data_IF_596815561088
#
_entry.id   IF_596815561088
#
_cell.length_a   1.000
_cell.length_b   1.000
_cell.length_c   1.000
_cell.angle_alpha   90.00
_cell.angle_beta   90.00
_cell.angle_gamma   90.00
#
_symmetry.space_group_name_H-M   'P 1'
#
loop_
_entity.id
_entity.type
_entity.pdbx_description
1 polymer ?
#
# COMPACT_ATOMS: atom_id res chain seq x y z
N UNK A 1 85.84 -62.76 21.34
CA UNK A 1 86.36 -61.69 20.62
C UNK A 1 84.66 -61.67 20.73
N UNK A 2 83.70 -61.60 21.39
CA UNK A 2 83.51 -60.17 21.98
C UNK A 2 82.00 -59.33 21.53
N UNK A 3 81.12 -59.20 22.08
CA UNK A 3 79.43 -58.86 21.72
C UNK A 3 78.28 -59.51 21.45
N UNK A 4 77.39 -59.20 21.69
CA UNK A 4 76.25 -59.48 22.76
C UNK A 4 74.71 -59.65 22.52
N UNK A 5 73.91 -60.35 23.16
CA UNK A 5 72.68 -60.22 23.76
C UNK A 5 71.60 -59.57 23.12
N UNK A 6 70.26 -60.54 22.00
CA UNK A 6 69.25 -60.76 22.86
C UNK A 6 68.05 -60.04 22.73
N UNK A 7 66.97 -60.61 22.20
CA UNK A 7 65.42 -60.23 22.66
C UNK A 7 65.19 -59.15 21.77
N UNK A 8 63.46 -58.76 21.87
CA UNK A 8 62.17 -59.66 21.61
C UNK A 8 60.83 -58.62 21.30
N UNK A 9 60.14 -59.32 20.51
CA UNK A 9 58.61 -58.92 20.63
C UNK A 9 58.49 -57.33 20.54
N UNK A 10 57.37 -57.05 19.64
CA UNK A 10 55.82 -56.51 20.40
C UNK A 10 55.03 -56.52 19.12
N UNK A 11 53.59 -56.91 19.18
CA UNK A 11 52.69 -56.87 18.33
C UNK A 11 52.16 -54.90 19.05
N UNK A 12 51.01 -54.86 17.91
CA UNK A 12 49.84 -54.46 17.95
C UNK A 12 49.68 -53.21 16.80
N UNK A 13 47.85 -53.31 17.05
CA UNK A 13 47.18 -52.34 16.39
C UNK A 13 46.81 -52.31 14.65
N UNK A 14 46.34 -52.45 14.00
CA UNK A 14 45.03 -52.28 13.06
C UNK A 14 44.52 -50.78 13.75
N UNK A 15 44.81 -50.10 12.95
CA UNK A 15 43.66 -48.70 12.79
C UNK A 15 42.52 -49.39 12.44
N UNK A 16 41.20 -48.86 13.10
CA UNK A 16 40.08 -49.24 12.50
C UNK A 16 39.94 -47.30 12.70
N UNK A 17 39.96 -46.95 11.27
CA UNK A 17 39.34 -45.58 11.20
C UNK A 17 37.96 -45.67 11.49
N UNK A 18 37.35 -45.09 12.48
CA UNK A 18 35.77 -44.72 12.35
C UNK A 18 35.63 -43.37 11.69
N UNK A 19 35.28 -43.35 10.50
CA UNK A 19 34.61 -42.35 10.00
C UNK A 19 33.53 -41.76 10.56
N UNK A 20 33.57 -40.99 11.54
CA UNK A 20 32.66 -40.27 12.14
C UNK A 20 32.12 -39.33 11.19
N UNK A 21 30.74 -39.90 10.78
CA UNK A 21 29.93 -39.08 9.48
C UNK A 21 29.37 -37.83 10.35
N UNK A 22 29.71 -36.80 10.34
CA UNK A 22 29.20 -35.62 10.78
C UNK A 22 27.89 -35.47 9.65
N UNK A 23 26.94 -36.24 10.82
CA UNK A 23 25.16 -35.70 10.63
C UNK A 23 25.32 -34.48 10.98
N UNK A 24 25.20 -33.66 9.64
CA UNK A 24 24.72 -32.35 10.42
C UNK A 24 23.40 -32.69 10.73
N UNK A 25 23.28 -32.20 11.93
CA UNK A 25 21.93 -32.19 12.47
C UNK A 25 21.26 -30.40 12.16
N UNK A 26 19.95 -31.10 11.21
CA UNK A 26 19.60 -29.88 10.57
C UNK A 26 19.75 -28.48 11.94
N UNK A 27 19.98 -27.69 11.34
CA UNK A 27 20.06 -26.33 12.32
C UNK A 27 18.96 -26.32 12.98
N UNK A 28 18.40 -26.15 14.42
CA UNK A 28 16.58 -26.01 14.24
C UNK A 28 16.55 -24.46 14.07
N UNK A 29 15.48 -24.19 13.34
CA UNK A 29 14.84 -23.26 12.98
C UNK A 29 14.64 -22.10 14.06
N UNK A 30 15.44 -21.19 14.83
CA UNK A 30 15.42 -20.13 15.59
C UNK A 30 14.90 -19.25 15.42
N UNK A 31 13.56 -18.62 17.10
CA UNK A 31 12.77 -17.46 16.47
C UNK A 31 13.95 -16.09 16.80
N UNK A 32 13.84 -15.59 15.86
CA UNK A 32 14.67 -14.53 15.40
C UNK A 32 13.89 -13.10 16.28
N UNK A 33 14.69 -12.37 17.13
CA UNK A 33 14.32 -11.43 17.94
C UNK A 33 13.79 -10.60 17.67
N UNK A 34 12.89 -9.55 18.16
CA UNK A 34 12.48 -8.08 17.32
C UNK A 34 13.68 -7.33 17.74
N UNK A 35 13.22 -6.66 16.11
CA UNK A 35 14.49 -5.19 15.46
C UNK A 35 15.60 -6.32 14.89
N UNK A 36 15.84 -7.45 14.70
CA UNK A 36 16.06 -8.62 13.63
C UNK A 36 16.32 -7.81 12.91
N UNK A 37 17.42 -7.27 11.64
CA UNK A 37 17.18 -7.09 10.14
C UNK A 37 17.72 -8.03 9.46
N UNK A 38 16.89 -8.53 8.37
CA UNK A 38 16.84 -9.09 6.91
C UNK A 38 17.51 -8.53 5.43
N UNK A 39 18.45 -9.14 5.60
CA UNK A 39 18.91 -8.60 4.45
C UNK A 39 19.73 -9.69 3.70
N UNK A 40 20.45 -8.97 2.12
CA UNK A 40 21.33 -10.07 1.16
C UNK A 40 22.47 -10.98 1.97
N UNK A 41 22.77 -10.25 3.08
CA UNK A 41 24.03 -11.21 3.83
C UNK A 41 23.55 -12.47 4.58
N UNK A 42 21.97 -12.60 5.19
CA UNK A 42 21.74 -13.16 5.99
C UNK A 42 20.67 -14.07 5.83
N UNK A 43 19.77 -13.71 4.59
CA UNK A 43 18.38 -13.88 4.12
C UNK A 43 18.57 -15.99 3.90
N UNK A 44 19.17 -16.31 3.47
CA UNK A 44 19.51 -17.86 2.86
C UNK A 44 19.36 -18.51 4.38
N UNK A 45 20.52 -18.33 5.26
CA UNK A 45 20.56 -18.94 6.49
C UNK A 45 19.03 -18.83 7.29
N UNK A 46 18.15 -17.99 7.10
CA UNK A 46 17.30 -17.44 8.03
C UNK A 46 16.05 -17.73 7.74
N UNK A 47 15.67 -18.28 6.08
CA UNK A 47 14.63 -17.99 5.43
C UNK A 47 13.34 -19.53 6.33
N UNK A 48 14.32 -20.61 6.76
CA UNK A 48 14.10 -21.32 8.13
C UNK A 48 13.48 -20.69 8.78
N UNK A 49 13.92 -20.36 9.65
CA UNK A 49 13.40 -19.54 10.70
C UNK A 49 12.39 -18.52 11.08
N UNK A 50 12.05 -18.49 12.26
CA UNK A 50 10.50 -18.38 12.80
C UNK A 50 10.34 -16.68 13.25
N UNK A 51 9.60 -15.97 12.78
CA UNK A 51 9.74 -14.79 13.54
C UNK A 51 7.78 -14.57 14.11
N UNK A 52 7.79 -14.23 14.89
CA UNK A 52 6.08 -14.77 15.61
C UNK A 52 5.81 -16.04 15.58
N UNK A 53 6.48 -17.49 15.75
CA UNK A 53 6.01 -18.32 15.43
C UNK A 53 5.75 -18.79 13.48
N UNK A 54 6.16 -17.96 13.04
CA UNK A 54 5.88 -18.10 11.58
C UNK A 54 6.96 -17.83 10.54
N UNK A 55 7.41 -18.84 9.98
CA UNK A 55 8.61 -19.02 8.84
C UNK A 55 9.06 -17.41 8.12
N UNK A 56 10.38 -17.22 8.00
CA UNK A 56 10.44 -16.18 7.65
C UNK A 56 9.95 -16.04 5.72
N UNK A 57 10.40 -17.24 5.53
CA UNK A 57 10.27 -17.25 4.31
C UNK A 57 8.35 -17.42 3.84
N UNK A 58 7.67 -17.37 4.88
CA UNK A 58 6.00 -17.36 4.73
C UNK A 58 5.72 -15.58 4.86
N UNK A 59 6.59 -15.51 5.89
CA UNK A 59 5.70 -13.89 5.10
C UNK A 59 6.88 -13.40 4.54
N UNK A 60 7.47 -13.09 3.84
CA UNK A 60 8.10 -12.77 2.60
C UNK A 60 7.06 -12.88 1.53
N UNK A 61 7.24 -11.92 0.73
CA UNK A 61 6.91 -12.27 -0.91
C UNK A 61 7.95 -12.85 -1.50
N UNK A 62 7.64 -13.34 -2.81
CA UNK A 62 8.57 -14.19 -3.52
C UNK A 62 9.70 -12.19 -4.64
N UNK A 63 8.66 -11.30 -4.67
CA UNK A 63 9.14 -10.29 -4.73
C UNK A 63 9.92 -9.36 -3.75
N UNK A 64 9.59 -9.56 -2.44
CA UNK A 64 10.32 -8.91 -1.32
C UNK A 64 11.51 -9.99 -1.04
N UNK A 65 11.66 -10.96 -1.44
CA UNK A 65 12.91 -11.94 -1.65
C UNK A 65 13.89 -11.24 -2.20
N UNK A 66 13.20 -10.85 -4.04
CA UNK A 66 13.77 -10.35 -4.87
C UNK A 66 14.18 -9.13 -4.77
N UNK A 67 13.73 -8.15 -4.04
CA UNK A 67 14.08 -7.20 -3.19
C UNK A 67 15.10 -6.73 -1.94
N UNK A 68 15.57 -8.14 -1.32
CA UNK A 68 16.10 -8.23 -0.44
C UNK A 68 17.55 -9.29 -1.44
N UNK A 69 17.75 -9.96 -2.10
CA UNK A 69 18.67 -10.28 -2.93
C UNK A 69 19.35 -9.11 -3.95
N UNK A 70 18.34 -8.32 -4.95
CA UNK A 70 18.54 -8.09 -6.22
C UNK A 70 18.79 -6.62 -5.79
N UNK A 71 18.33 -6.24 -4.99
CA UNK A 71 18.02 -4.54 -4.87
C UNK A 71 18.32 -4.45 -3.57
N UNK A 72 19.30 -5.06 -2.79
CA UNK A 72 19.70 -4.66 -1.44
C UNK A 72 18.79 -3.66 -0.33
N UNK A 73 16.91 -4.43 -0.48
CA UNK A 73 16.44 -4.34 0.77
C UNK A 73 16.80 -4.97 1.94
N UNK A 74 16.67 -3.96 3.11
CA UNK A 74 16.70 -4.31 4.33
C UNK A 74 15.51 -4.22 5.03
N UNK A 75 15.33 -5.44 6.01
CA UNK A 75 13.46 -5.26 6.93
C UNK A 75 14.31 -5.54 8.07
N UNK A 76 13.74 -4.21 8.41
CA UNK A 76 13.63 -4.64 9.98
C UNK A 76 12.64 -4.92 10.70
N UNK A 77 12.40 -6.26 11.72
CA UNK A 77 11.52 -6.60 12.26
C UNK A 77 10.81 -5.95 13.51
N UNK A 78 9.55 -5.73 13.45
CA UNK A 78 8.69 -5.38 14.68
C UNK A 78 7.65 -6.08 14.71
N UNK A 79 7.08 -6.45 15.99
CA UNK A 79 5.93 -6.84 16.85
C UNK A 79 4.87 -6.79 15.80
N UNK A 80 3.57 -7.91 15.20
CA UNK A 80 2.53 -7.63 14.62
C UNK A 80 1.75 -6.38 15.69
N UNK A 81 0.88 -5.17 15.14
CA UNK A 81 -0.08 -4.80 15.75
C UNK A 81 -1.41 -4.41 15.16
N UNK A 82 -2.13 -4.54 15.75
CA UNK A 82 -3.62 -4.51 14.83
C UNK A 82 -3.57 -2.69 14.94
N UNK A 83 -4.52 -2.63 13.78
CA UNK A 83 -4.78 -1.18 13.52
C UNK A 83 -6.03 -0.78 14.57
N UNK A 84 -6.16 0.11 14.20
CA UNK A 84 -7.01 1.14 14.93
C UNK A 84 -7.98 2.10 14.35
N UNK A 85 -8.66 2.01 13.62
CA UNK A 85 -10.00 2.69 12.98
C UNK A 85 -10.57 3.81 13.90
N UNK A 86 -11.53 4.74 13.11
CA UNK A 86 -12.48 5.77 13.75
C UNK A 86 -13.27 4.75 14.23
N UNK A 87 -13.80 5.21 15.66
CA UNK A 87 -14.64 4.37 16.23
C UNK A 87 -16.01 4.19 15.67
N UNK A 88 -16.24 5.31 15.31
CA UNK A 88 -17.84 5.79 14.82
C UNK A 88 -17.83 5.18 13.41
N UNK A 89 -16.51 4.95 12.59
CA UNK A 89 -16.62 3.86 11.15
C UNK A 89 -16.95 2.44 11.49
N UNK A 90 -15.97 2.24 12.91
CA UNK A 90 -16.82 0.95 13.41
C UNK A 90 -18.15 0.42 14.00
N UNK A 91 -18.79 1.67 14.64
CA UNK A 91 -19.94 1.79 15.03
C UNK A 91 -21.15 1.51 13.71
N UNK A 92 -20.72 2.81 12.46
CA UNK A 92 -21.56 2.16 11.49
C UNK A 92 -21.06 0.50 10.99
N UNK A 93 -19.85 0.45 10.87
CA UNK A 93 -19.88 -0.97 10.57
C UNK A 93 -21.18 -2.32 10.37
N UNK A 94 -20.87 -2.37 12.22
CA UNK A 94 -22.02 -2.97 12.96
C UNK A 94 -23.44 -2.37 12.74
N UNK A 95 -24.12 -1.53 12.78
CA UNK A 95 -25.04 -0.80 12.78
C UNK A 95 -25.16 -1.20 10.85
N UNK A 96 -24.61 -1.16 9.77
CA UNK A 96 -24.93 -1.06 8.54
C UNK A 96 -24.40 -2.15 7.61
N UNK A 97 -23.74 -2.86 7.63
CA UNK A 97 -23.02 -4.22 7.42
C UNK A 97 -24.16 -5.66 7.20
N UNK A 98 -25.15 -5.16 8.28
CA UNK A 98 -25.93 -6.58 8.29
C UNK A 98 -27.26 -6.42 7.20
N UNK A 99 -27.21 -5.24 7.00
CA UNK A 99 -28.70 -4.46 6.22
C UNK A 99 -27.73 -4.60 4.27
N UNK A 100 -26.60 -5.25 4.09
CA UNK A 100 -26.42 -5.18 2.65
C UNK A 100 -26.24 -6.43 2.29
N UNK A 101 -26.87 -6.26 1.24
CA UNK A 101 -27.03 -7.32 0.25
C UNK A 101 -26.04 -7.24 -0.77
N UNK A 102 -25.90 -8.59 -1.10
CA UNK A 102 -24.55 -8.68 -2.66
C UNK A 102 -25.72 -9.20 -3.79
N UNK A 103 -26.10 -8.29 -4.91
CA UNK A 103 -26.50 -9.24 -6.14
C UNK A 103 -25.59 -9.86 -7.02
N UNK A 104 -25.89 -10.91 -6.95
CA UNK A 104 -24.96 -11.98 -7.77
C UNK A 104 -25.00 -11.83 -9.43
N UNK A 105 -25.76 -11.68 -9.97
CA UNK A 105 -26.22 -11.13 -11.07
C UNK A 105 -25.29 -9.91 -11.84
N UNK A 106 -25.83 -8.74 -11.09
CA UNK A 106 -24.75 -7.46 -11.35
C UNK A 106 -23.53 -7.41 -10.68
N UNK A 107 -23.38 -8.57 -9.79
CA UNK A 107 -22.23 -8.49 -8.73
C UNK A 107 -22.07 -7.06 -8.21
N UNK A 108 -23.13 -6.19 -7.36
CA UNK A 108 -23.22 -5.08 -6.88
C UNK A 108 -23.88 -4.84 -5.68
N UNK A 109 -23.63 -4.38 -4.54
CA UNK A 109 -24.18 -4.27 -2.95
C UNK A 109 -25.52 -3.19 -3.25
N UNK A 110 -26.32 -4.23 -2.19
CA UNK A 110 -27.52 -3.36 -2.36
C UNK A 110 -28.29 -3.29 -1.05
N UNK A 111 -28.58 -2.47 -0.61
CA UNK A 111 -28.78 -1.53 1.02
C UNK A 111 -27.41 -0.85 1.61
N UNK A 112 -26.51 -0.77 0.82
CA UNK A 112 -25.06 0.17 1.34
C UNK A 112 -25.55 1.15 1.95
N UNK A 113 -25.24 2.10 3.21
CA UNK A 113 -25.31 2.93 3.50
C UNK A 113 -24.04 3.24 3.98
N UNK A 114 -23.40 2.76 4.90
CA UNK A 114 -21.62 3.06 5.79
C UNK A 114 -20.89 2.05 6.18
N UNK A 115 -19.93 2.45 6.75
CA UNK A 115 -18.55 1.40 7.08
C UNK A 115 -18.55 0.44 6.13
N UNK A 116 -17.91 -0.56 6.48
CA UNK A 116 -17.53 -1.66 5.34
C UNK A 116 -18.84 -2.33 5.10
N UNK A 117 -18.61 -3.05 3.87
CA UNK A 117 -20.23 -3.41 3.32
C UNK A 117 -20.57 -4.78 3.40
N UNK A 118 -19.23 -5.48 3.47
CA UNK A 118 -19.03 -7.07 3.76
C UNK A 118 -17.69 -7.27 4.58
N UNK A 119 -17.71 -6.56 5.67
CA UNK A 119 -16.76 -7.31 6.89
C UNK A 119 -16.49 -8.53 7.29
N UNK A 120 -17.11 -9.69 6.89
CA UNK A 120 -16.81 -11.34 6.76
C UNK A 120 -16.93 -11.52 5.85
N UNK A 121 -16.09 -12.17 5.01
CA UNK A 121 -15.78 -13.00 3.51
C UNK A 121 -15.65 -14.06 4.36
N UNK A 122 -16.69 -15.05 3.26
CA UNK A 122 -16.11 -16.27 3.07
C UNK A 122 -15.43 -16.91 2.04
N UNK A 123 -14.34 -17.57 1.95
CA UNK A 123 -13.62 -17.79 0.85
C UNK A 123 -14.17 -18.92 0.00
N UNK A 124 -15.11 -19.64 0.36
CA UNK A 124 -15.79 -20.46 -0.35
C UNK A 124 -16.91 -20.31 -1.36
N UNK A 125 -17.17 -18.73 -1.71
CA UNK A 125 -18.36 -17.93 -2.17
C UNK A 125 -17.99 -17.40 -3.14
N UNK A 126 -17.73 -17.53 -4.09
CA UNK A 126 -17.51 -17.67 -5.46
C UNK A 126 -17.25 -16.12 -6.17
N UNK A 127 -18.29 -15.13 -5.31
CA UNK A 127 -17.83 -13.55 -5.13
C UNK A 127 -17.47 -13.01 -3.76
N UNK A 128 -16.54 -13.73 -3.23
CA UNK A 128 -16.16 -13.02 -2.10
C UNK A 128 -14.87 -11.97 -2.87
N UNK A 129 -14.01 -12.13 -3.99
CA UNK A 129 -13.09 -11.35 -4.86
C UNK A 129 -13.98 -10.11 -5.01
N UNK A 130 -15.27 -9.86 -5.57
CA UNK A 130 -16.21 -9.06 -5.44
C UNK A 130 -16.39 -8.11 -4.37
N UNK A 131 -16.86 -8.71 -3.58
CA UNK A 131 -17.07 -8.06 -2.00
C UNK A 131 -15.89 -7.32 -1.61
N UNK A 132 -14.93 -8.20 -1.90
CA UNK A 132 -13.96 -7.78 -1.03
C UNK A 132 -13.55 -6.10 -2.04
N UNK A 133 -13.16 -6.20 -3.23
CA UNK A 133 -13.18 -4.88 -4.03
C UNK A 133 -14.37 -4.03 -3.75
N UNK A 134 -15.40 -4.19 -3.38
CA UNK A 134 -16.15 -2.94 -2.72
C UNK A 134 -16.06 -2.39 -1.22
N UNK A 135 -15.12 -3.62 -0.62
CA UNK A 135 -15.12 -3.04 1.03
C UNK A 135 -13.68 -1.69 0.24
N UNK A 136 -13.33 -2.33 -0.25
CA UNK A 136 -11.76 -1.46 -0.70
C UNK A 136 -12.64 -0.36 -1.82
N UNK A 137 -13.14 -0.04 -2.18
CA UNK A 137 -13.92 1.04 -3.13
C UNK A 137 -14.67 1.97 -2.02
N UNK A 138 -15.61 1.67 -1.26
CA UNK A 138 -16.53 1.85 -0.33
C UNK A 138 -15.37 2.37 1.24
N UNK A 139 -14.76 1.62 1.78
CA UNK A 139 -14.16 1.49 3.46
C UNK A 139 -12.99 0.81 3.47
N UNK A 140 -11.81 1.79 2.91
CA UNK A 140 -10.80 1.64 3.12
C UNK A 140 -10.38 2.69 4.68
N UNK A 141 -10.28 2.20 5.31
CA UNK A 141 -10.13 2.57 6.83
C UNK A 141 -9.24 4.02 6.81
N UNK A 142 -7.62 4.09 6.07
CA UNK A 142 -7.13 5.20 5.64
C UNK A 142 -7.92 6.33 5.09
N UNK A 143 -8.96 6.17 4.32
CA UNK A 143 -10.31 6.89 3.33
C UNK A 143 -10.92 7.70 4.64
N UNK A 144 -10.60 8.91 5.22
CA UNK A 144 -11.42 9.91 5.82
C UNK A 144 -12.72 9.94 5.14
N UNK A 145 -14.48 10.65 5.63
CA UNK A 145 -15.07 10.90 5.07
C UNK A 145 -14.89 12.30 4.45
N UNK A 146 -13.86 12.97 4.78
CA UNK A 146 -12.95 14.37 4.11
C UNK A 146 -11.00 14.02 4.29
N UNK A 147 -10.95 14.15 3.91
CA UNK A 147 -9.48 14.17 4.00
C UNK A 147 -8.20 15.75 2.58
N UNK A 148 -7.89 16.00 3.70
CA UNK A 148 -6.66 17.05 3.06
C UNK A 148 -4.94 16.57 3.15
N UNK A 149 -4.62 16.48 2.32
CA UNK A 149 -2.98 15.43 2.23
C UNK A 149 -2.48 16.47 1.16
N UNK A 150 -1.16 16.68 1.56
CA UNK A 150 -0.04 17.41 0.83
C UNK A 150 1.12 17.39 1.20
N UNK A 151 2.04 17.49 0.51
CA UNK A 151 3.65 17.61 0.66
C UNK A 151 4.72 16.90 -0.21
N UNK A 152 5.77 17.05 0.28
CA UNK A 152 6.67 16.65 -0.94
C UNK A 152 6.49 14.93 -1.69
N UNK A 153 6.98 15.26 -2.68
CA UNK A 153 6.86 14.31 -3.44
C UNK A 153 8.34 13.78 -4.59
N UNK A 154 9.18 12.48 -4.12
CA UNK A 154 10.45 12.27 -4.67
C UNK A 154 10.47 11.30 -5.49
N UNK A 155 11.25 11.63 -6.46
CA UNK A 155 11.03 10.85 -8.07
C UNK A 155 12.59 10.46 -7.44
N UNK A 156 13.11 9.38 -7.64
CA UNK A 156 14.39 8.56 -7.42
C UNK A 156 14.89 7.69 -8.19
N UNK A 157 15.59 7.23 -9.13
CA UNK A 157 16.69 6.28 -9.59
C UNK A 157 17.20 5.51 -8.88
N UNK A 158 17.23 4.12 -9.16
CA UNK A 158 17.65 3.05 -8.29
C UNK A 158 19.71 3.45 -8.17
N UNK A 159 20.39 3.51 -8.96
CA UNK A 159 21.23 3.95 -8.94
C UNK A 159 21.72 5.37 -8.75
N UNK A 160 20.70 6.69 -9.74
CA UNK A 160 21.10 7.87 -9.73
C UNK A 160 20.71 8.62 -8.70
N UNK A 161 19.88 8.27 -7.58
CA UNK A 161 19.40 9.34 -6.64
C UNK A 161 18.43 9.87 -6.91
N UNK A 162 18.32 11.17 -6.25
CA UNK A 162 17.09 11.70 -6.39
C UNK A 162 16.48 12.51 -8.20
N UNK A 163 16.12 12.32 -8.82
CA UNK A 163 15.91 12.87 -9.99
C UNK A 163 14.95 14.02 -10.07
N UNK A 164 13.63 14.10 -9.51
CA UNK A 164 13.11 15.07 -9.27
C UNK A 164 12.38 15.60 -8.03
N UNK A 165 12.11 16.51 -7.69
CA UNK A 165 11.26 16.62 -5.82
C UNK A 165 10.30 17.74 -6.50
N UNK A 166 8.82 17.26 -5.96
CA UNK A 166 7.77 18.49 -6.20
C UNK A 166 6.83 18.37 -4.97
N UNK A 167 5.74 19.38 -4.81
CA UNK A 167 4.58 19.36 -3.93
C UNK A 167 3.32 18.82 -5.04
N UNK A 168 2.60 18.02 -3.99
CA UNK A 168 1.11 17.45 -4.53
C UNK A 168 0.42 17.50 -3.45
N UNK A 169 -0.89 17.72 -4.06
CA UNK A 169 -1.82 17.58 -2.63
C UNK A 169 -2.99 16.77 -3.64
N UNK A 170 -3.85 16.10 -2.40
CA UNK A 170 -4.39 15.13 -2.71
C UNK A 170 -5.11 15.65 -1.80
N UNK A 171 -6.86 15.67 -2.28
CA UNK A 171 -8.03 16.42 -1.20
C UNK A 171 -9.01 15.27 -1.76
N UNK A 172 -9.81 15.41 -1.06
CA UNK A 172 -10.81 14.32 -1.11
C UNK A 172 -12.05 14.74 -0.28
N UNK A 173 -13.36 14.28 -0.76
CA UNK A 173 -14.88 14.66 0.08
C UNK A 173 -15.83 13.22 -0.48
N UNK A 174 -15.83 12.61 0.71
CA UNK A 174 -16.58 11.35 0.24
C UNK A 174 -17.92 11.68 0.29
N UNK A 175 -19.17 11.08 -0.64
CA UNK A 175 -20.34 11.60 -0.64
C UNK A 175 -21.10 10.54 -0.53
N UNK A 176 -20.93 9.30 -0.79
CA UNK A 176 -21.78 7.92 -0.23
C UNK A 176 -20.43 7.18 0.61
N UNK A 177 -21.03 6.72 2.04
CA UNK A 177 -20.47 5.58 1.91
C UNK A 177 -20.18 6.40 3.89
N UNK A 178 -20.92 7.79 3.89
CA UNK A 178 -20.35 9.10 4.83
C UNK A 178 -21.24 8.07 6.50
N UNK A 179 -20.12 8.42 7.34
CA UNK A 179 -19.96 7.72 8.72
C UNK A 179 -20.02 8.92 9.70
N UNK A 180 -19.40 9.89 9.31
CA UNK A 180 -19.31 11.34 10.09
C UNK A 180 -20.45 12.30 10.79
N UNK A 181 -21.09 12.25 9.47
CA UNK A 181 -22.06 12.81 9.21
C UNK A 181 -23.54 13.02 10.28
N UNK A 182 -24.71 13.68 10.76
CA UNK A 182 -25.33 13.46 11.52
C UNK A 182 -26.43 12.21 11.48
N UNK A 183 -26.36 12.30 9.79
CA UNK A 183 -27.07 10.94 9.49
C UNK A 183 -26.24 10.17 7.80
N UNK A 184 -25.82 9.31 8.82
CA UNK A 184 -25.02 8.44 7.94
C UNK A 184 -25.80 7.55 6.65
N UNK A 185 -24.54 7.61 5.39
CA UNK A 185 -25.46 7.40 4.01
C UNK A 185 -24.25 8.13 3.08
N UNK A 186 -25.32 8.89 2.56
CA UNK A 186 -24.85 9.79 1.66
C UNK A 186 -25.30 11.16 1.64
N UNK A 187 -24.62 12.19 1.30
CA UNK A 187 -24.87 13.48 0.63
C UNK A 187 -25.44 13.58 -0.50
N UNK A 188 -26.64 14.32 -1.44
CA UNK A 188 -27.10 14.37 -2.77
C UNK A 188 -28.29 13.06 -2.72
N UNK A 189 -28.04 12.27 -3.80
CA UNK A 189 -28.28 11.76 -4.50
C UNK A 189 -27.80 10.35 -4.25
N UNK A 190 -27.44 10.26 -3.82
CA UNK A 190 -26.25 8.83 -3.84
C UNK A 190 -25.59 8.41 -5.18
N UNK A 191 -25.47 9.46 -6.09
CA UNK A 191 -25.13 9.11 -7.65
C UNK A 191 -23.68 9.14 -7.40
N UNK A 192 -23.01 9.86 -6.47
CA UNK A 192 -21.11 10.18 -6.44
C UNK A 192 -21.00 9.56 -5.50
N UNK A 193 -19.71 8.83 -5.70
CA UNK A 193 -19.49 8.44 -4.51
C UNK A 193 -18.01 9.10 -4.23
N UNK A 194 -17.25 10.22 -4.50
CA UNK A 194 -16.42 10.94 -4.06
C UNK A 194 -16.19 12.34 -5.09
N UNK A 195 -16.02 13.20 -4.72
CA UNK A 195 -14.95 14.58 -5.26
C UNK A 195 -13.22 14.52 -4.84
N UNK A 196 -13.03 14.70 -5.66
CA UNK A 196 -11.14 14.62 -5.10
C UNK A 196 -10.90 15.59 -5.93
N UNK A 197 -8.95 15.96 -5.58
CA UNK A 197 -8.46 16.20 -6.50
C UNK A 197 -6.94 16.35 -6.10
N UNK A 198 -6.05 15.47 -7.37
CA UNK A 198 -4.71 15.44 -7.43
C UNK A 198 -4.00 16.27 -8.23
N UNK A 199 -3.23 16.86 -7.70
CA UNK A 199 -2.54 17.87 -8.50
C UNK A 199 -1.23 18.30 -7.74
N UNK A 200 -0.34 19.11 -8.81
CA UNK A 200 0.91 19.52 -8.01
C UNK A 200 0.97 20.95 -7.74
N UNK A 201 1.72 21.31 -6.82
CA UNK A 201 1.42 22.74 -6.13
C UNK A 201 2.87 23.69 -5.87
N UNK A 202 3.64 22.77 -6.16
CA UNK A 202 4.95 23.55 -6.40
C UNK A 202 5.99 22.50 -6.84
N UNK A 203 7.00 22.94 -7.77
CA UNK A 203 7.30 24.72 -8.33
C UNK A 203 6.47 25.12 -9.08
N UNK A 204 6.76 26.19 -9.08
CA UNK A 204 5.41 26.80 -9.75
C UNK A 204 5.27 27.06 -11.15
N UNK A 205 6.26 26.61 -12.38
CA UNK A 205 6.02 26.05 -13.34
C UNK A 205 5.02 24.27 -13.57
N UNK A 206 5.03 23.55 -12.56
CA UNK A 206 4.24 22.66 -12.42
C UNK A 206 2.91 22.69 -11.98
N UNK A 207 2.73 23.86 -10.91
CA UNK A 207 1.70 23.93 -9.81
C UNK A 207 0.56 24.04 -10.85
N UNK A 208 -0.47 23.44 -10.57
CA UNK A 208 -1.81 23.27 -11.07
C UNK A 208 -1.69 22.42 -12.22
N UNK A 209 -0.73 21.21 -12.31
CA UNK A 209 -0.70 20.17 -13.64
C UNK A 209 -1.24 18.81 -12.22
N UNK A 210 -2.70 18.58 -12.77
CA UNK A 210 -3.37 17.18 -11.92
C UNK A 210 -4.79 17.84 -12.58
N UNK A 211 -5.61 16.89 -11.86
CA UNK A 211 -7.06 16.12 -12.16
C UNK A 211 -7.69 16.86 -11.12
N UNK A 212 -8.92 16.90 -10.95
CA UNK A 212 -9.93 17.13 -10.31
C UNK A 212 -10.96 16.16 -10.83
N UNK A 213 -11.31 15.33 -9.96
CA UNK A 213 -12.76 14.49 -10.28
C UNK A 213 -13.64 14.26 -9.46
N UNK A 214 -15.09 14.23 -10.15
CA UNK A 214 -15.94 13.48 -9.83
C UNK A 214 -16.48 12.70 -9.78
N UNK A 215 -16.40 11.07 -8.61
CA UNK A 215 -16.57 9.63 -8.98
C UNK A 215 -18.01 9.87 -8.86
N UNK A 216 -18.20 8.40 -9.94
CA UNK A 216 -19.53 8.02 -9.47
C UNK A 216 -19.63 6.65 -8.46
N UNK A 217 -20.75 6.80 -8.01
CA UNK A 217 -21.37 5.75 -7.46
C UNK A 217 -22.06 4.48 -8.73
N UNK A 218 -21.66 4.57 -9.29
CA UNK A 218 -22.94 4.02 -10.39
C UNK A 218 -22.19 3.12 -11.68
N UNK A 219 -20.95 3.36 -11.64
CA UNK A 219 -19.98 3.32 -12.94
C UNK A 219 -20.16 3.71 -13.66
N UNK A 220 -20.90 4.74 -14.23
CA UNK A 220 -20.73 5.74 -15.28
C UNK A 220 -19.63 6.96 -14.86
N UNK A 221 -18.77 6.82 -15.94
CA UNK A 221 -17.67 7.03 -16.23
C UNK A 221 -17.44 8.57 -15.60
N UNK A 222 -16.67 8.78 -15.25
CA UNK A 222 -16.15 9.59 -13.70
C UNK A 222 -16.12 11.27 -14.84
N UNK A 223 -16.39 12.14 -14.35
CA UNK A 223 -16.30 13.56 -14.55
C UNK A 223 -14.91 14.12 -13.90
N UNK A 224 -13.61 14.31 -15.04
CA UNK A 224 -12.55 14.72 -15.07
C UNK A 224 -12.03 16.41 -15.36
N UNK A 225 -11.50 16.89 -14.52
CA UNK A 225 -11.29 18.64 -15.05
C UNK A 225 -9.71 18.83 -14.77
N UNK A 226 -9.70 19.73 -15.87
CA UNK A 226 -7.68 20.34 -15.79
C UNK A 226 -7.91 21.34 -16.20
N UNK A 227 -6.99 22.18 -15.22
CA UNK A 227 -6.62 23.23 -15.04
C UNK A 227 -5.41 24.00 -16.61
N UNK A 228 -6.05 24.76 -17.44
CA UNK A 228 -5.09 24.70 -18.32
C UNK A 228 -4.34 26.32 -18.08
N UNK A 229 -3.48 26.50 -17.15
CA UNK A 229 -2.51 27.59 -17.62
C UNK A 229 -2.37 28.46 -18.53
N UNK A 230 -2.04 28.39 -19.72
CA UNK A 230 -1.50 28.71 -20.73
C UNK A 230 -3.02 29.77 -21.09
N UNK A 231 -4.41 29.47 -21.21
CA UNK A 231 -5.39 30.10 -20.66
C UNK A 231 -6.37 30.82 -19.72
N UNK A 232 -5.55 30.13 -19.03
CA UNK A 232 -6.50 30.36 -17.37
C UNK A 232 -7.24 29.75 -17.09
N UNK A 233 -8.04 28.60 -17.87
CA UNK A 233 -9.30 28.23 -17.61
C UNK A 233 -9.57 26.54 -17.13
N UNK A 234 -10.13 26.25 -16.36
CA UNK A 234 -10.67 24.67 -16.04
C UNK A 234 -11.38 23.82 -17.82
N UNK A 235 -10.95 23.39 -17.82
CA UNK A 235 -11.64 22.59 -18.46
C UNK A 235 -12.04 21.02 -18.28
N UNK A 236 -13.22 20.48 -18.91
CA UNK A 236 -13.78 19.06 -19.02
C UNK A 236 -12.68 18.70 -19.61
N UNK A 237 -12.25 16.94 -19.09
CA UNK A 237 -11.48 16.40 -20.05
C UNK A 237 -12.25 15.48 -20.91
N UNK A 238 -11.93 14.88 -22.13
CA UNK A 238 -13.29 13.73 -22.91
C UNK A 238 -12.60 12.23 -22.17
N UNK A 239 -13.02 11.22 -21.68
CA UNK A 239 -12.56 10.62 -21.86
C UNK A 239 -13.10 10.01 -20.09
N UNK A 240 -13.73 8.50 -20.42
CA UNK A 240 -14.33 7.46 -19.27
C UNK A 240 -12.87 7.04 -18.70
N UNK A 241 -11.71 7.31 -19.43
CA UNK A 241 -10.20 6.44 -18.84
C UNK A 241 -9.45 7.09 -18.44
N UNK A 242 -9.68 8.20 -17.80
CA UNK A 242 -8.92 9.56 -17.30
C UNK A 242 -8.11 8.12 -16.01
N UNK A 243 -8.97 7.81 -15.62
CA UNK A 243 -8.47 6.54 -14.14
C UNK A 243 -7.63 6.25 -14.17
N UNK A 244 -6.96 5.70 -15.89
CA UNK A 244 -5.91 4.91 -16.23
C UNK A 244 -4.66 5.62 -17.00
N UNK A 245 -4.76 7.20 -16.50
CA UNK A 245 -3.80 8.03 -16.80
C UNK A 245 -2.55 8.08 -15.88
N UNK A 246 -1.48 8.29 -16.07
CA UNK A 246 -0.16 8.58 -15.10
C UNK A 246 -0.83 9.75 -14.04
N UNK A 247 -0.52 9.71 -13.00
CA UNK A 247 -0.43 10.67 -12.13
C UNK A 247 0.73 12.11 -12.78
N UNK A 248 0.51 13.10 -13.03
CA UNK A 248 1.48 14.05 -12.88
C UNK A 248 2.93 13.76 -12.58
N UNK A 249 3.86 13.81 -13.78
CA UNK A 249 5.32 13.22 -13.00
C UNK A 249 5.70 12.33 -12.58
N UNK A 250 4.36 11.34 -11.84
CA UNK A 250 4.82 10.42 -11.04
C UNK A 250 5.09 8.96 -11.92
N UNK A 251 5.05 7.55 -11.45
CA UNK A 251 5.57 6.65 -11.75
C UNK A 251 4.23 5.86 -11.33
N UNK A 252 2.84 6.14 -11.56
CA UNK A 252 1.60 5.63 -10.62
C UNK A 252 0.61 5.71 -11.21
N UNK A 253 -0.56 5.30 -11.94
CA UNK A 253 -1.67 5.97 -12.43
C UNK A 253 -2.85 6.32 -11.58
N UNK A 254 -3.76 7.37 -11.90
CA UNK A 254 -5.06 7.09 -11.07
C UNK A 254 -5.81 6.58 -10.00
N UNK A 255 -5.91 5.61 -10.95
CA UNK A 255 -6.04 4.06 -10.21
C UNK A 255 -5.51 3.11 -9.57
N UNK A 256 -3.69 3.73 -8.92
CA UNK A 256 -2.89 2.98 -8.09
C UNK A 256 -3.42 4.22 -6.74
N UNK A 257 -4.31 5.48 -7.01
CA UNK A 257 -4.33 5.83 -5.43
C UNK A 257 -5.15 4.57 -4.49
N UNK A 258 -4.65 4.66 -3.22
CA UNK A 258 -4.99 3.00 -2.44
C UNK A 258 -4.90 1.95 -3.20
N UNK A 259 -4.14 1.47 -4.23
CA UNK A 259 -3.37 0.11 -5.12
C UNK A 259 -4.77 0.12 -5.38
N UNK A 260 -6.25 0.36 -5.47
CA UNK A 260 -6.91 0.50 -6.54
C UNK A 260 -8.23 2.03 -5.94
N UNK A 261 -8.43 2.52 -7.07
CA UNK A 261 -9.66 3.49 -6.84
C UNK A 261 -10.47 3.46 -7.87
N UNK A 262 -10.80 2.62 -9.07
CA UNK A 262 -11.71 2.48 -9.78
C UNK A 262 -13.00 1.92 -9.50
N UNK A 263 -14.06 1.81 -10.02
CA UNK A 263 -15.34 1.32 -9.76
C UNK A 263 -15.00 -0.30 -9.91
N UNK A 264 -15.57 -0.99 -8.99
CA UNK A 264 -15.43 -2.37 -9.36
C UNK A 264 -15.54 -2.96 -10.65
N UNK A 265 -16.47 -2.65 -10.91
CA UNK A 265 -17.36 -3.39 -12.46
C UNK A 265 -16.41 -2.86 -13.76
N UNK A 266 -15.29 -1.77 -13.45
CA UNK A 266 -14.64 -1.65 -14.60
C UNK A 266 -14.09 -2.76 -14.74
N UNK A 267 -13.24 -3.39 -13.89
CA UNK A 267 -12.55 -4.70 -13.57
C UNK A 267 -13.44 -5.71 -14.30
N UNK A 268 -12.97 -6.82 -15.17
CA UNK A 268 -13.15 -7.50 -15.96
C UNK A 268 -13.58 -9.47 -14.57
N UNK A 269 -12.47 -9.15 -13.62
CA UNK A 269 -12.91 -10.22 -12.84
C UNK A 269 -12.06 -9.79 -11.45
N UNK A 270 -12.47 -10.49 -10.13
CA UNK A 270 -11.65 -10.01 -9.01
C UNK A 270 -11.36 -11.30 -8.59
N UNK A 271 -10.42 -12.07 -7.82
CA UNK A 271 -10.27 -12.77 -6.89
C UNK A 271 -9.55 -13.29 -5.96
N UNK A 272 -10.03 -14.02 -4.36
CA UNK A 272 -9.38 -14.19 -3.55
C UNK A 272 -8.31 -15.54 -3.82
N UNK A 273 -7.15 -15.00 -4.13
CA UNK A 273 -6.13 -16.16 -4.22
C UNK A 273 -6.19 -16.91 -2.68
N UNK A 274 -6.04 -16.87 -1.63
CA UNK A 274 -5.97 -16.90 -0.23
C UNK A 274 -6.30 -15.63 0.28
N UNK A 275 -5.31 -16.59 1.93
CA UNK A 275 -5.25 -15.72 3.37
C UNK A 275 -3.39 -16.41 3.58
N UNK A 276 -2.87 -15.29 3.76
CA UNK A 276 -1.31 -15.40 4.31
C UNK A 276 -1.24 -14.50 5.14
N UNK A 277 -0.13 -14.57 5.65
CA UNK A 277 0.63 -13.03 6.79
C UNK A 277 1.47 -12.76 5.77
N UNK A 278 2.07 -11.48 5.58
CA UNK A 278 2.93 -10.67 4.95
C UNK A 278 3.63 -9.70 6.24
N UNK A 279 5.16 -9.84 5.53
CA UNK A 279 6.14 -8.36 6.24
C UNK A 279 5.42 -7.11 5.61
N UNK A 280 4.74 -6.13 6.34
CA UNK A 280 4.27 -5.06 6.15
C UNK A 280 4.14 -3.65 6.54
N UNK A 281 4.74 -2.52 6.21
CA UNK A 281 4.81 -0.97 7.35
C UNK A 281 3.62 -0.98 7.33
N UNK A 282 2.70 -1.78 8.51
CA UNK A 282 1.39 -1.73 8.97
C UNK A 282 1.06 -0.61 10.00
N UNK A 283 2.47 -0.34 10.54
CA UNK A 283 1.85 0.68 11.54
C UNK A 283 3.77 1.41 11.72
N UNK A 284 4.00 2.43 11.56
CA UNK A 284 4.96 3.95 11.57
C UNK A 284 4.31 4.49 12.95
N UNK A 285 5.18 4.39 14.10
CA UNK A 285 4.98 5.71 15.23
C UNK A 285 4.62 7.23 14.22
N UNK A 286 4.01 8.08 15.11
CA UNK A 286 3.38 9.43 14.48
C UNK A 286 5.57 10.18 13.75
N UNK A 287 5.56 9.70 12.28
CA UNK A 287 6.80 10.48 11.34
C UNK A 287 6.40 12.28 11.11
N UNK A 288 5.81 13.15 11.96
CA UNK A 288 5.59 14.28 11.56
C UNK A 288 6.48 15.28 11.11
N UNK A 289 7.79 14.71 11.58
CA UNK A 289 9.20 15.42 10.87
C UNK A 289 10.21 15.00 10.36
N UNK A 290 9.87 13.29 9.46
CA UNK A 290 10.65 12.39 9.11
C UNK A 290 10.37 12.61 7.53
N UNK A 291 11.43 12.66 6.85
CA UNK A 291 11.01 13.09 5.29
C UNK A 291 11.94 11.88 4.35
N UNK A 292 11.82 12.01 3.35
CA UNK A 292 12.36 11.10 2.57
C UNK A 292 14.05 10.40 2.45
N UNK A 293 15.08 11.98 3.20
CA UNK A 293 16.13 12.16 3.45
C UNK A 293 16.59 11.11 5.09
N UNK A 294 15.50 10.55 5.68
CA UNK A 294 15.47 9.76 6.86
C UNK A 294 15.25 8.04 6.72
N UNK A 295 13.90 8.96 5.91
CA UNK A 295 13.33 7.40 5.49
C UNK A 295 13.67 6.65 4.79
N UNK A 296 14.25 7.00 3.70
CA UNK A 296 14.69 6.06 2.59
C UNK A 296 16.52 6.43 3.16
N UNK A 297 17.43 5.41 2.52
CA UNK A 297 18.60 4.98 2.30
C UNK A 297 19.22 5.81 1.68
N UNK A 298 20.20 6.66 2.21
CA UNK A 298 20.80 7.92 1.27
C UNK A 298 22.04 7.51 0.75
N UNK A 299 21.94 6.26 -0.10
CA UNK A 299 22.94 5.38 -0.88
C UNK A 299 22.24 4.58 -2.06
N UNK A 300 22.85 3.76 -3.23
CA UNK A 300 22.15 3.22 -3.67
C UNK A 300 21.72 1.87 -3.54
N UNK A 301 20.68 1.37 -3.69
CA UNK A 301 19.70 1.58 -4.19
C UNK A 301 18.41 2.34 -3.59
N UNK A 302 18.61 4.06 -4.36
CA UNK A 302 18.37 5.04 -3.49
C UNK A 302 16.25 5.10 -3.25
N UNK A 303 15.75 4.11 -3.04
CA UNK A 303 14.52 3.44 -2.82
C UNK A 303 14.27 2.61 -1.28
N UNK A 304 15.42 2.14 -0.88
CA UNK A 304 15.36 0.97 0.64
C UNK A 304 14.78 2.08 1.28
N UNK A 305 13.53 1.58 2.21
CA UNK A 305 13.45 2.14 3.22
C UNK A 305 14.74 1.87 4.28
N UNK A 306 15.09 3.15 5.03
CA UNK A 306 15.64 2.86 5.96
C UNK A 306 15.55 2.57 7.24
N UNK A 307 16.25 1.14 7.65
CA UNK A 307 15.81 -0.14 8.67
C UNK A 307 15.86 0.96 10.28
N UNK A 308 16.80 2.02 10.00
CA UNK A 308 16.57 3.04 11.20
C UNK A 308 15.54 3.77 11.71
N UNK A 309 14.54 3.46 10.60
CA UNK A 309 13.23 4.60 10.71
C UNK A 309 11.83 3.46 10.53
N UNK A 310 12.44 2.80 9.56
CA UNK A 310 11.14 1.79 8.92
C UNK A 310 10.93 0.47 9.61
N UNK A 311 9.84 -0.12 9.83
CA UNK A 311 9.86 -1.56 10.69
C UNK A 311 8.83 -2.05 9.72
N UNK A 312 8.88 -2.67 9.53
CA UNK A 312 8.07 -3.98 9.07
C UNK A 312 7.13 -4.92 10.06
N UNK A 313 6.13 -5.34 9.95
CA UNK A 313 5.54 -5.90 10.61
C UNK A 313 4.85 -7.08 10.59
N UNK A 314 4.67 -8.06 10.52
CA UNK A 314 3.25 -9.50 10.86
C UNK A 314 2.05 -9.10 10.79
N UNK A 315 1.27 -9.36 8.90
CA UNK A 315 0.27 -8.53 8.93
C UNK A 315 -0.78 -9.59 8.22
N UNK A 316 -1.91 -10.10 8.66
CA UNK A 316 -2.64 -11.25 7.80
C UNK A 316 -3.11 -10.61 7.09
N UNK A 317 -3.22 -10.96 5.44
CA UNK A 317 -4.06 -10.09 4.67
C UNK A 317 -4.45 -11.64 3.57
N UNK A 318 -5.65 -10.98 3.05
CA UNK A 318 -6.12 -11.87 1.67
C UNK A 318 -5.67 -11.00 0.54
N UNK A 319 -4.77 -12.02 -0.05
CA UNK A 319 -3.99 -11.88 -1.53
C UNK A 319 -5.44 -11.91 -2.33
N UNK A 320 -5.78 -10.55 -3.10
CA UNK A 320 -7.02 -10.65 -4.14
C UNK A 320 -6.27 -9.90 -5.29
N UNK A 321 -6.59 -10.88 -5.90
CA UNK A 321 -6.39 -10.75 -7.39
C UNK A 321 -7.09 -9.53 -7.89
N UNK A 322 -6.88 -8.64 -9.21
CA UNK A 322 -7.97 -8.07 -9.97
C UNK A 322 -7.40 -8.03 -11.45
N UNK A 323 -8.40 -8.13 -12.50
CA UNK A 323 -7.77 -8.56 -14.06
C UNK A 323 -8.64 -6.86 -14.75
N UNK A 324 -7.70 -6.16 -14.40
CA UNK A 324 -8.30 -4.58 -15.18
C UNK A 324 -8.58 -5.49 -16.92
N UNK A 325 -9.47 -3.80 -17.31
CA UNK A 325 -10.18 -4.83 -19.15
C UNK A 325 -8.80 -4.46 -20.13
N UNK A 326 -9.28 -4.53 -20.66
CA UNK A 326 -7.94 -5.14 -22.30
C UNK A 326 -6.90 -3.57 -22.03
N UNK A 327 -7.93 -2.73 -21.92
CA UNK A 327 -7.39 -0.72 -22.93
C UNK A 327 -6.63 -0.58 -21.25
N UNK A 328 -6.34 -1.23 -20.03
CA UNK A 328 -5.58 -0.47 -19.18
C UNK A 328 -4.56 -1.39 -19.50
N UNK A 329 -3.47 -0.23 -18.61
CA UNK A 329 -1.94 -1.11 -18.97
C UNK A 329 -1.45 -1.68 -18.48
N UNK A 330 -1.87 -2.36 -17.16
CA UNK A 330 -1.96 -3.08 -15.99
C UNK A 330 -2.40 -4.72 -17.10
N UNK A 331 -2.02 -5.75 -17.31
CA UNK A 331 -2.56 -7.07 -17.35
C UNK A 331 -3.25 -7.81 -15.93
N UNK A 332 -3.00 -7.83 -14.65
CA UNK A 332 -3.55 -7.74 -13.60
C UNK A 332 -2.89 -7.06 -12.76
N UNK A 333 -3.21 -7.16 -11.36
CA UNK A 333 -3.30 -6.54 -10.08
C UNK A 333 -3.02 -7.76 -9.20
N UNK A 334 -2.34 -7.59 -8.11
CA UNK A 334 -2.11 -7.95 -6.72
C UNK A 334 -1.89 -7.11 -5.69
N UNK A 335 -3.34 -7.25 -5.01
CA UNK A 335 -3.22 -6.38 -3.53
C UNK A 335 -3.32 -7.70 -2.11
N UNK A 336 -2.64 -6.97 -1.70
CA UNK A 336 -2.23 -7.43 -0.25
C UNK A 336 -2.82 -6.36 0.90
N UNK A 337 -4.44 -7.14 1.10
CA UNK A 337 -5.57 -6.66 1.83
C UNK A 337 -5.61 -6.95 3.33
N UNK A 338 -5.97 -6.25 4.39
CA UNK A 338 -6.38 -6.64 5.45
C UNK A 338 -6.81 -7.51 5.59
N UNK A 339 -7.12 -8.46 6.19
CA UNK A 339 -8.18 -9.39 7.62
C UNK A 339 -9.37 -8.88 7.75
N UNK A 340 -8.63 -7.85 8.88
CA UNK A 340 -9.32 -7.16 10.23
C UNK A 340 -10.49 -6.41 9.85
N UNK A 341 -9.76 -5.45 8.51
CA UNK A 341 -10.13 -4.29 7.76
C UNK A 341 -9.88 -3.66 6.73
N UNK A 342 -10.49 -3.55 5.40
CA UNK A 342 -10.21 -3.66 3.82
C UNK A 342 -8.79 -2.64 3.10
N UNK A 343 -7.90 -2.68 4.23
CA UNK A 343 -6.55 -1.61 4.50
C UNK A 343 -5.59 -2.10 3.16
N UNK A 344 -5.28 -1.90 2.09
CA UNK A 344 -4.60 -2.24 1.16
C UNK A 344 -2.75 -2.06 2.01
N UNK A 345 -2.32 -2.93 1.76
CA UNK A 345 -1.12 -2.54 2.63
C UNK A 345 0.32 -2.59 1.70
N UNK A 346 -0.06 -3.28 0.52
CA UNK A 346 0.72 -3.66 -0.62
C UNK A 346 -0.06 -4.20 -1.74
N UNK A 347 0.81 -3.77 -3.23
CA UNK A 347 0.33 -4.21 -4.24
C UNK A 347 1.91 -5.14 -5.11
N UNK A 348 1.05 -5.23 -6.45
CA UNK A 348 2.01 -6.27 -7.43
C UNK A 348 1.54 -6.31 -8.68
N UNK A 349 1.74 -5.00 -9.65
CA UNK A 349 0.94 -5.03 -10.66
C UNK A 349 2.23 -5.01 -12.07
N UNK A 350 1.51 -5.78 -12.59
CA UNK A 350 1.83 -6.96 -13.76
C UNK A 350 1.64 -6.33 -14.94
N UNK A 351 2.24 -6.28 -16.13
CA UNK A 351 1.95 -6.28 -17.40
C UNK A 351 1.47 -6.85 -17.96
N UNK A 352 0.71 -6.48 -19.59
CA UNK A 352 0.57 -7.23 -20.53
C UNK A 352 0.82 -8.93 -20.99
N UNK A 353 2.07 -8.95 -20.40
CA UNK A 353 3.25 -10.09 -21.23
C UNK A 353 3.34 -10.95 -19.49
N UNK A 354 2.25 -10.50 -18.50
CA UNK A 354 2.60 -11.22 -16.75
C UNK A 354 3.88 -10.79 -16.11
N UNK A 355 4.57 -9.81 -16.73
CA UNK A 355 5.73 -9.67 -16.12
C UNK A 355 5.47 -8.72 -14.79
N UNK A 356 6.31 -9.17 -13.62
CA UNK A 356 5.85 -7.74 -12.52
C UNK A 356 6.59 -6.22 -13.14
N UNK A 357 5.98 -5.27 -13.23
CA UNK A 357 5.83 -4.39 -13.58
C UNK A 357 6.21 -3.11 -12.51
N UNK A 358 5.37 -2.92 -11.92
CA UNK A 358 5.22 -1.93 -10.74
C UNK A 358 4.88 -2.53 -8.97
N UNK A 359 5.55 -1.83 -7.97
CA UNK A 359 5.56 -2.04 -6.70
C UNK A 359 5.06 -1.18 -6.10
N UNK A 360 3.53 -1.09 -5.45
CA UNK A 360 2.91 -0.23 -5.01
C UNK A 360 2.93 -0.51 -3.04
N UNK A 361 3.29 0.34 -2.14
CA UNK A 361 3.53 0.31 -0.65
C UNK A 361 2.84 1.43 -0.39
N UNK A 362 2.04 1.10 0.95
CA UNK A 362 1.54 2.07 1.46
C UNK A 362 1.79 1.95 3.21
N UNK A 363 2.54 2.93 3.78
CA UNK A 363 3.07 3.10 5.31
C UNK A 363 2.01 4.03 6.40
N UNK A 364 1.27 3.13 6.77
CA UNK A 364 0.36 3.27 7.80
C UNK A 364 0.54 4.13 9.02
N UNK A 365 0.43 5.01 9.50
CA UNK A 365 0.19 5.97 10.90
C UNK A 365 -0.75 6.08 11.33
N UNK A 366 -0.90 6.68 12.66
CA UNK A 366 -2.07 7.16 12.93
C UNK A 366 -2.05 8.61 13.61
N UNK A 367 -3.33 9.33 13.51
CA UNK A 367 -3.07 10.42 13.25
C UNK A 367 -4.64 10.42 14.64
N UNK A 368 -4.65 12.07 15.03
CA UNK A 368 -6.04 12.55 15.67
C UNK A 368 -6.73 13.39 14.88
N UNK A 369 -7.73 13.04 14.61
CA UNK A 369 -8.83 13.97 13.67
C UNK A 369 -9.34 15.51 14.71
N UNK A 370 -9.57 16.49 14.02
CA UNK A 370 -10.02 18.11 14.50
C UNK A 370 -10.80 17.76 15.76
N UNK A 371 -11.80 16.46 15.27
CA UNK A 371 -12.62 16.49 16.34
C UNK A 371 -12.68 15.48 17.35
N UNK A 372 -11.41 14.89 18.27
CA UNK A 372 -10.80 14.29 18.33
C UNK A 372 -10.75 12.63 18.30
N UNK A 373 -10.93 12.31 17.43
CA UNK A 373 -11.06 10.46 17.26
C UNK A 373 -9.84 10.14 16.63
N UNK A 374 -9.04 8.78 17.08
CA UNK A 374 -8.45 8.41 16.49
C UNK A 374 -8.82 7.99 15.13
N UNK A 375 -7.52 8.21 13.82
CA UNK A 375 -7.87 7.41 12.67
C UNK A 375 -6.67 6.70 11.99
N UNK A 376 -6.23 5.75 11.40
CA UNK A 376 -4.75 4.83 10.89
C UNK A 376 -4.84 6.73 9.08
N UNK A 377 -3.79 7.02 9.08
CA UNK A 377 -3.12 7.74 8.28
C UNK A 377 -2.27 6.74 7.18
N UNK A 378 -2.52 7.30 5.75
CA UNK A 378 -1.76 6.58 4.36
C UNK A 378 -1.05 8.18 5.21
N UNK A 379 0.14 8.07 5.18
CA UNK A 379 1.32 9.27 5.44
C UNK A 379 2.51 8.90 4.36
N UNK A 380 2.84 7.86 3.73
CA UNK A 380 3.93 6.94 3.14
C UNK A 380 3.19 6.25 2.14
N UNK A 381 3.65 6.74 0.72
CA UNK A 381 3.51 5.87 -0.32
C UNK A 381 4.87 6.01 -1.27
N UNK A 382 5.36 4.15 -1.36
CA UNK A 382 6.38 4.18 -2.39
C UNK A 382 5.70 3.30 -3.68
N UNK A 383 5.68 4.06 -4.94
CA UNK A 383 5.47 3.26 -5.98
C UNK A 383 6.53 2.62 -7.00
N UNK A 384 7.05 1.70 -6.89
CA UNK A 384 8.06 1.28 -7.66
C UNK A 384 8.03 0.54 -8.65
N UNK A 385 8.77 1.46 -9.92
CA UNK A 385 8.77 1.50 -11.33
C UNK A 385 9.58 -0.16 -11.37
N UNK A 386 9.99 -1.26 -11.66
CA UNK A 386 11.19 -2.00 -11.73
C UNK A 386 11.41 -1.86 -13.12
N UNK A 387 10.35 -1.67 -13.83
CA UNK A 387 11.06 -1.41 -15.65
C UNK A 387 11.84 -0.57 -15.93
N UNK A 388 11.33 0.95 -15.32
CA UNK A 388 12.37 2.17 -15.42
C UNK A 388 13.24 2.43 -14.57
N UNK A 389 13.38 1.42 -13.09
CA UNK A 389 14.33 1.39 -12.11
C UNK A 389 14.58 2.50 -11.63
N UNK A 390 12.79 3.44 -11.13
CA UNK A 390 13.07 4.54 -10.11
C UNK A 390 11.33 4.27 -9.70
N UNK A 391 11.50 4.93 -7.99
CA UNK A 391 10.59 5.17 -7.59
C UNK A 391 9.82 6.06 -7.14
N UNK A 392 8.29 6.65 -6.71
CA UNK A 392 7.69 7.76 -6.37
C UNK A 392 7.88 7.43 -4.96
N UNK A 393 7.99 8.33 -4.45
CA UNK A 393 8.06 8.37 -2.69
C UNK A 393 7.20 9.93 -2.47
N UNK A 394 5.95 9.72 -1.99
CA UNK A 394 5.21 10.73 -1.58
C UNK A 394 5.33 11.02 -0.08
N UNK A 395 5.44 11.67 0.31
CA UNK A 395 5.35 12.10 2.18
C UNK A 395 3.83 13.45 2.08
N UNK A 396 3.12 12.55 2.77
CA UNK A 396 2.06 12.93 2.92
C UNK A 396 1.65 14.09 4.41
N UNK A 397 2.76 13.82 4.72
CA UNK A 397 2.90 15.10 6.38
C UNK A 397 2.88 16.22 6.53
N UNK A 398 3.17 17.39 5.00
CA UNK A 398 3.42 18.24 5.21
C UNK A 398 1.79 19.12 5.60
N UNK A 399 0.75 18.54 5.14
CA UNK A 399 -0.52 18.80 5.35
C UNK A 399 -1.53 17.79 4.96
N UNK A 400 -1.94 17.30 6.92
CA UNK A 400 -2.45 16.15 7.20
C UNK A 400 -3.88 16.17 8.12
N UNK A 401 -4.81 16.68 7.27
CA UNK A 401 -6.21 16.41 7.52
C UNK A 401 -7.05 15.41 7.12
N UNK A 402 -8.16 14.68 8.54
CA UNK A 402 -8.94 14.01 7.82
C UNK A 402 -10.09 14.13 9.05
N UNK A 403 -11.55 14.11 8.59
CA UNK A 403 -12.78 14.09 8.93
C UNK A 403 -12.58 15.55 9.94
N UNK A 404 -12.46 16.28 9.02
CA UNK A 404 -12.38 18.17 9.70
C UNK A 404 -13.70 18.58 9.29
N UNK A 405 -14.62 18.78 10.34
CA UNK A 405 -15.73 19.07 10.75
C UNK A 405 -15.71 20.80 9.61
N UNK A 406 -14.39 21.61 9.66
CA UNK A 406 -14.50 22.65 9.01
C UNK A 406 -14.34 22.39 7.54
N UNK A 407 -13.86 21.25 7.19
CA UNK A 407 -14.52 20.94 5.65
C UNK A 407 -15.63 20.47 4.91
N UNK A 408 -16.00 21.52 4.22
CA UNK A 408 -17.03 21.23 3.49
C UNK A 408 -17.25 20.99 2.00
N UNK A 409 -17.91 20.55 1.38
CA UNK A 409 -18.27 19.73 0.13
C UNK A 409 -17.90 21.06 -0.78
N UNK A 410 -18.20 21.83 -0.69
CA UNK A 410 -17.96 23.14 -1.27
C UNK A 410 -16.97 23.53 -1.70
N UNK A 411 -16.03 23.24 -0.27
CA UNK A 411 -14.94 23.47 -0.70
C UNK A 411 -13.87 22.86 -1.56
N UNK A 412 -14.28 21.47 -2.14
CA UNK A 412 -14.12 20.90 -3.13
C UNK A 412 -15.02 20.72 -4.51
N UNK A 413 -14.81 22.46 -5.32
CA UNK A 413 -14.90 21.83 -6.60
C UNK A 413 -13.85 22.36 -7.71
N UNK A 414 -14.55 22.36 -9.10
CA UNK A 414 -13.27 22.77 -9.97
C UNK A 414 -12.41 23.72 -9.78
N UNK A 415 -12.64 24.76 -9.03
CA UNK A 415 -12.05 25.72 -8.82
C UNK A 415 -10.74 25.51 -7.94
N UNK A 416 -10.69 24.41 -7.34
CA UNK A 416 -9.32 24.15 -6.91
C UNK A 416 -8.21 24.10 -7.13
N UNK A 417 -8.31 23.21 -8.33
CA UNK A 417 -7.36 23.37 -9.61
C UNK A 417 -6.63 25.44 -9.74
N UNK A 418 -7.69 25.70 -9.86
CA UNK A 418 -6.81 26.98 -9.85
C UNK A 418 -6.06 27.50 -9.00
N UNK A 419 -6.78 27.35 -7.41
CA UNK A 419 -6.06 28.38 -5.92
C UNK A 419 -4.68 26.99 -6.28
N UNK A 420 -4.38 26.11 -6.52
CA UNK A 420 -3.14 25.01 -6.91
C UNK A 420 -2.20 25.51 -7.82
N UNK A 421 -2.83 26.33 -8.71
CA UNK A 421 -1.94 26.44 -9.55
C UNK A 421 -1.27 27.69 -9.29
N UNK A 422 -1.55 28.44 -8.45
CA UNK A 422 -1.27 29.63 -7.63
C UNK A 422 0.29 29.39 -6.63
N UNK A 423 0.41 28.20 -6.35
CA UNK A 423 1.18 27.18 -5.27
C UNK A 423 0.81 27.36 -4.08
N UNK A 424 -0.43 28.10 -3.68
CA UNK A 424 -1.53 27.87 -2.61
C UNK A 424 -1.63 26.37 -2.14
N UNK A 425 -0.74 25.99 -1.14
CA UNK A 425 -1.10 24.85 -0.87
C UNK A 425 -2.90 24.71 0.58
N UNK A 426 -3.70 23.50 1.28
CA UNK A 426 -4.24 24.02 1.85
C UNK A 426 -5.74 24.56 1.25
N UNK A 427 -6.63 23.63 1.81
CA UNK A 427 -8.31 24.35 1.34
C UNK A 427 -8.31 25.39 1.60
N UNK A 428 -8.13 25.59 3.12
CA UNK A 428 -7.92 27.38 3.92
C UNK A 428 -7.34 28.41 3.43
#
# INVERSE_FOLDING_TARGET
MIYQFLRALRNAQAALILSLGITALPALAEEVPTGFVLSAQNLDEHLDDHYQGTPLKELLTEHLIMRIREHGLRIKLAPARPMQPDSRYIAATKTYAPKVGFDTQTKTPTGYVAGIPFPKLDLADPHAGWKLAWNLFYAIPTNADNSAVGGPITIAGFDKGIVRQFVGDNYKFRMVGRYTDEQPGHRGDGTIKQKSVVALSAPYDLAGLGVYTVQSAQGKADEAYVYVKSIRRIKRTAGAAVWMDNQPQMDMLNDDNNGIDSYPLWYSDFRILGKRTILAVSYLEPMMTKHYEDLIEQSAPWINPNPEHVVWRPTEVFVLEGTPPSEHPYGRKILYVGTDYPQPYAGEFYDKNDELWRMWRLWITQSTTPDGYTIPSANYVQAIDLKAQRATFIDGTGIMVQNDPQFKEEMLSPRIMQRLATGKQGLY
#
